data_IF_742022224702
#
_entry.id   IF_742022224702
#
_cell.length_a   1.000
_cell.length_b   1.000
_cell.length_c   1.000
_cell.angle_alpha   90.00
_cell.angle_beta   90.00
_cell.angle_gamma   90.00
#
_symmetry.space_group_name_H-M   'P 1'
#
loop_
_entity.id
_entity.type
_entity.pdbx_description
1 polymer ?
#
# COMPACT_ATOMS: atom_id res chain seq x y z
N UNK A 1 -67.82 -8.49 6.51
CA UNK A 1 -67.55 -7.29 7.18
C UNK A 1 -66.15 -7.72 7.57
N UNK A 2 -65.32 -6.51 7.83
CA UNK A 2 -64.25 -6.42 8.25
C UNK A 2 -62.74 -7.51 8.80
N UNK A 3 -62.08 -6.71 8.61
CA UNK A 3 -60.77 -5.92 8.03
C UNK A 3 -59.64 -5.87 8.47
N UNK A 4 -58.78 -6.08 7.53
CA UNK A 4 -57.76 -5.72 7.46
C UNK A 4 -56.65 -5.47 8.64
N UNK A 5 -55.08 -5.61 8.30
CA UNK A 5 -53.91 -6.15 9.25
C UNK A 5 -52.45 -5.71 8.80
N UNK A 6 -52.18 -5.18 7.86
CA UNK A 6 -50.90 -5.37 7.23
C UNK A 6 -50.06 -4.90 8.56
N UNK A 7 -49.43 -5.31 8.91
CA UNK A 7 -48.02 -5.35 9.67
C UNK A 7 -47.07 -5.43 8.34
N UNK A 8 -46.73 -3.76 8.94
CA UNK A 8 -45.30 -3.30 8.32
C UNK A 8 -44.15 -3.78 9.08
N UNK A 9 -43.89 -4.37 8.75
CA UNK A 9 -42.29 -4.85 9.73
C UNK A 9 -41.57 -3.48 9.05
N UNK A 10 -41.47 -2.73 10.06
CA UNK A 10 -39.85 -1.70 9.90
C UNK A 10 -38.54 -2.54 9.45
N UNK A 11 -37.74 -2.60 8.47
CA UNK A 11 -36.70 -2.57 8.32
C UNK A 11 -35.60 -2.35 9.23
N UNK A 12 -35.11 -3.05 10.46
CA UNK A 12 -34.04 -2.16 10.79
C UNK A 12 -32.98 -1.68 10.33
N UNK A 13 -33.34 -0.27 10.46
CA UNK A 13 -31.58 0.53 9.27
C UNK A 13 -30.59 -0.11 10.06
N UNK A 14 -29.44 -1.07 9.35
CA UNK A 14 -27.70 -1.57 8.92
C UNK A 14 -27.53 -0.03 9.80
N UNK A 15 -27.09 0.15 11.19
CA UNK A 15 -26.47 1.78 11.03
C UNK A 15 -24.96 1.84 10.72
N UNK A 16 -24.83 3.19 10.19
CA UNK A 16 -23.87 3.16 9.52
C UNK A 16 -22.84 2.74 9.89
N UNK A 17 -21.85 2.15 8.88
CA UNK A 17 -20.55 1.88 8.87
C UNK A 17 -19.75 2.85 9.47
N UNK A 18 -18.79 3.01 10.53
CA UNK A 18 -18.55 3.70 11.33
C UNK A 18 -17.93 5.11 10.94
N UNK A 19 -18.57 6.34 11.08
CA UNK A 19 -18.15 7.32 10.60
C UNK A 19 -16.85 7.79 10.59
N UNK A 20 -15.98 9.07 10.40
CA UNK A 20 -14.11 8.86 10.34
C UNK A 20 -14.32 8.93 11.79
N UNK A 21 -13.67 7.68 12.00
CA UNK A 21 -12.60 7.54 13.25
C UNK A 21 -12.15 8.81 13.89
N UNK A 22 -12.52 9.62 14.95
CA UNK A 22 -11.54 11.06 15.06
C UNK A 22 -9.34 10.51 14.67
N UNK A 23 -8.49 11.13 14.56
CA UNK A 23 -7.44 11.10 14.02
C UNK A 23 -7.23 10.27 15.23
N UNK A 24 -6.66 9.40 15.31
CA UNK A 24 -6.32 8.37 16.60
C UNK A 24 -5.83 9.12 17.57
N UNK A 25 -6.39 9.52 18.43
CA UNK A 25 -5.31 10.50 19.58
C UNK A 25 -4.06 9.87 19.50
N UNK A 26 -3.03 10.64 19.64
CA UNK A 26 -1.70 10.35 19.05
C UNK A 26 -1.46 8.80 20.00
N UNK A 27 -1.39 7.44 20.07
CA UNK A 27 -0.84 6.38 20.81
C UNK A 27 0.21 6.54 21.11
N UNK A 28 1.22 7.36 20.40
CA UNK A 28 2.60 7.23 20.41
C UNK A 28 3.11 8.64 20.47
N UNK A 29 2.47 9.75 21.95
CA UNK A 29 3.14 11.27 22.00
C UNK A 29 4.37 11.58 21.68
N UNK A 30 5.60 10.60 22.05
CA UNK A 30 6.64 11.01 22.22
C UNK A 30 7.40 10.47 20.83
N UNK A 31 6.71 9.35 19.95
CA UNK A 31 7.94 9.32 18.98
C UNK A 31 7.81 10.49 17.76
N UNK A 32 9.02 10.69 17.21
CA UNK A 32 9.28 11.69 16.32
C UNK A 32 8.71 11.54 15.41
N UNK A 33 8.60 10.20 14.62
CA UNK A 33 8.47 9.81 13.59
C UNK A 33 6.36 9.48 12.91
N UNK A 34 6.26 9.86 12.19
CA UNK A 34 5.01 9.88 12.23
C UNK A 34 4.96 9.13 10.07
N UNK A 35 3.66 8.66 9.99
CA UNK A 35 3.36 7.79 8.43
C UNK A 35 2.48 8.77 7.63
N UNK A 36 3.20 9.65 6.57
CA UNK A 36 2.30 10.73 6.13
C UNK A 36 1.92 9.96 4.80
N UNK A 37 2.66 9.19 4.08
CA UNK A 37 2.76 8.57 2.68
C UNK A 37 3.10 7.46 2.63
N UNK A 38 2.46 6.68 1.59
CA UNK A 38 3.33 5.35 1.49
C UNK A 38 2.78 5.09 -0.34
N UNK A 39 4.49 5.06 -0.69
CA UNK A 39 4.94 5.15 -2.10
C UNK A 39 3.68 3.61 -2.31
N UNK A 40 3.06 2.42 -3.04
CA UNK A 40 2.77 1.24 -3.20
C UNK A 40 3.37 1.28 -4.47
N UNK A 41 3.60 0.07 -5.35
CA UNK A 41 4.54 -0.39 -6.27
C UNK A 41 3.70 -1.70 -6.59
N UNK A 42 3.06 -1.73 -7.75
CA UNK A 42 2.92 -3.49 -7.94
C UNK A 42 2.85 -3.44 -9.43
N UNK A 43 3.95 -4.67 -9.87
CA UNK A 43 4.87 -4.47 -10.77
C UNK A 43 4.92 -6.52 -11.36
N UNK A 44 4.87 -6.16 -12.27
CA UNK A 44 5.08 -7.37 -13.28
C UNK A 44 6.42 -7.74 -14.16
N UNK A 45 7.63 -8.42 -13.85
CA UNK A 45 8.60 -8.42 -14.69
C UNK A 45 7.85 -8.82 -16.09
N UNK A 46 8.51 -8.89 -17.32
CA UNK A 46 8.18 -9.44 -18.44
C UNK A 46 8.77 -11.27 -18.35
N UNK A 47 8.01 -11.63 -19.13
CA UNK A 47 8.27 -13.06 -19.09
C UNK A 47 9.32 -13.37 -19.09
N UNK A 48 10.25 -14.30 -18.55
CA UNK A 48 11.58 -14.88 -18.40
C UNK A 48 12.79 -13.60 -17.64
N UNK A 49 12.31 -12.41 -17.68
CA UNK A 49 12.79 -12.08 -16.89
C UNK A 49 12.79 -11.80 -15.05
N UNK A 50 11.93 -12.67 -14.24
CA UNK A 50 11.73 -12.93 -13.17
C UNK A 50 12.71 -12.57 -11.79
N UNK A 51 13.76 -13.82 -12.53
CA UNK A 51 15.23 -13.44 -11.83
C UNK A 51 16.09 -12.49 -11.52
N UNK A 52 16.29 -12.07 -12.83
CA UNK A 52 17.02 -10.39 -13.32
C UNK A 52 16.30 -9.47 -12.31
N UNK A 53 14.71 -9.64 -12.56
CA UNK A 53 14.07 -8.47 -11.95
C UNK A 53 14.00 -8.69 -9.97
N UNK A 54 13.88 -9.80 -9.39
CA UNK A 54 14.29 -9.64 -8.51
C UNK A 54 15.65 -9.22 -7.28
N UNK A 55 16.62 -10.40 -8.60
CA UNK A 55 17.71 -9.87 -8.38
C UNK A 55 18.22 -8.23 -8.33
N UNK A 56 17.63 -7.73 -9.50
CA UNK A 56 17.96 -6.02 -9.48
C UNK A 56 17.12 -5.19 -8.33
N UNK A 57 15.94 -5.80 -8.23
CA UNK A 57 15.14 -5.18 -7.08
C UNK A 57 15.70 -5.03 -5.76
N UNK A 58 16.71 -6.28 -5.49
CA UNK A 58 16.38 -6.85 -3.92
C UNK A 58 18.09 -6.37 -3.73
N UNK A 59 19.32 -6.40 -4.66
CA UNK A 59 20.49 -5.75 -4.74
C UNK A 59 20.90 -4.35 -4.74
N UNK A 60 20.07 -3.63 -5.76
CA UNK A 60 20.11 -2.12 -5.73
C UNK A 60 19.50 -1.42 -5.94
N UNK A 61 17.63 -1.45 -6.30
CA UNK A 61 16.77 -1.14 -6.68
C UNK A 61 16.32 -0.41 -5.39
N UNK A 62 15.74 -1.58 -4.38
CA UNK A 62 14.89 -1.42 -3.25
C UNK A 62 15.59 -0.51 -2.16
N UNK A 63 16.91 -0.61 -1.94
CA UNK A 63 17.86 0.91 -1.24
C UNK A 63 18.18 2.15 -2.26
N UNK A 64 18.77 1.65 -3.43
CA UNK A 64 19.34 3.22 -3.83
C UNK A 64 18.06 3.93 -4.70
N UNK A 65 17.31 3.40 -5.02
CA UNK A 65 16.04 3.58 -5.56
C UNK A 65 14.97 4.36 -4.61
N UNK A 66 14.72 3.88 -3.80
CA UNK A 66 13.50 4.06 -2.12
C UNK A 66 14.07 4.17 -1.52
N UNK A 67 14.44 3.47 -0.36
CA UNK A 67 15.21 3.07 0.96
C UNK A 67 16.13 4.17 1.44
N UNK A 68 16.85 4.39 0.24
CA UNK A 68 17.94 5.71 1.15
C UNK A 68 16.93 7.33 0.36
N UNK A 69 15.60 7.15 0.24
CA UNK A 69 15.23 8.15 -0.11
C UNK A 69 15.09 9.22 1.64
N UNK A 70 14.91 10.52 1.70
CA UNK A 70 14.81 11.12 2.73
C UNK A 70 13.46 10.93 2.77
N UNK A 71 12.90 11.09 4.72
CA UNK A 71 12.15 10.57 4.99
C UNK A 71 11.42 9.14 4.63
N UNK A 72 12.05 8.43 3.87
CA UNK A 72 11.91 7.33 4.38
C UNK A 72 12.42 6.17 5.23
N UNK A 73 11.03 5.24 6.31
CA UNK A 73 11.29 5.18 7.31
C UNK A 73 11.53 3.62 6.72
N UNK A 74 10.51 2.92 6.83
CA UNK A 74 10.08 1.70 6.57
C UNK A 74 10.02 1.46 5.17
N UNK A 75 10.04 -0.06 4.52
CA UNK A 75 9.73 -0.31 3.30
C UNK A 75 10.16 -1.97 3.45
N UNK A 76 8.94 -1.92 2.18
CA UNK A 76 9.31 -3.98 2.59
C UNK A 76 8.18 -4.56 1.13
N UNK A 77 8.59 -5.61 0.56
CA UNK A 77 8.15 -6.45 -0.38
C UNK A 77 7.70 -7.79 -0.16
N UNK A 78 6.75 -7.67 -1.36
CA UNK A 78 5.54 -9.16 -1.57
C UNK A 78 5.08 -9.79 -2.53
N UNK A 79 4.96 -11.22 -2.82
CA UNK A 79 4.92 -11.54 -3.88
C UNK A 79 3.39 -12.46 -3.85
N UNK A 80 2.78 -11.92 -4.87
CA UNK A 80 1.39 -13.02 -5.39
C UNK A 80 1.72 -13.67 -6.16
N UNK A 81 1.49 -15.07 -5.25
CA UNK A 81 1.77 -16.47 -5.70
C UNK A 81 0.36 -16.40 -6.27
N UNK A 82 0.43 -17.36 -7.61
CA UNK A 82 -1.39 -17.96 -8.14
C UNK A 82 -2.11 -17.67 -7.22
N UNK A 83 -2.08 -18.52 -6.32
CA UNK A 83 -3.31 -18.71 -5.07
C UNK A 83 -3.73 -17.65 -4.64
N UNK A 84 -2.45 -17.03 -4.15
CA UNK A 84 -3.53 -15.27 -3.81
C UNK A 84 -4.02 -14.60 -4.67
N UNK A 85 -3.20 -14.54 -5.81
CA UNK A 85 -4.18 -13.40 -6.88
C UNK A 85 -5.59 -13.88 -7.32
N UNK A 86 -5.68 -15.30 -6.79
CA UNK A 86 -7.43 -16.24 -7.02
C UNK A 86 -8.22 -16.00 -6.13
N UNK A 87 -7.36 -14.74 -4.88
CA UNK A 87 -8.04 -14.36 -3.81
C UNK A 87 -8.51 -13.25 -3.53
N UNK A 88 -8.20 -12.30 -4.80
CA UNK A 88 -8.29 -10.68 -5.00
C UNK A 88 -9.68 -10.24 -5.57
N UNK A 89 -10.17 -9.37 -4.66
CA UNK A 89 -11.23 -8.62 -4.84
C UNK A 89 -11.15 -7.25 -5.07
N UNK A 90 -12.28 -6.60 -5.97
CA UNK A 90 -13.32 -7.21 -6.88
C UNK A 90 -12.59 -8.20 -8.28
N UNK A 91 -12.69 -9.16 -8.56
CA UNK A 91 -12.13 -9.66 -10.08
C UNK A 91 -12.22 -9.13 -10.87
N UNK A 92 -13.25 -7.92 -11.08
CA UNK A 92 -13.69 -7.17 -12.15
C UNK A 92 -13.63 -5.32 -12.00
N UNK A 93 -12.67 -4.83 -12.25
CA UNK A 93 -13.07 -3.19 -11.89
C UNK A 93 -12.63 -2.70 -10.69
N UNK A 94 -11.24 -3.62 -10.79
CA UNK A 94 -10.44 -3.37 -9.49
C UNK A 94 -9.74 -1.96 -9.99
N UNK A 95 -9.50 -1.11 -9.08
CA UNK A 95 -8.80 0.02 -9.28
C UNK A 95 -7.49 0.03 -8.99
N UNK A 96 -7.17 -1.12 -8.49
CA UNK A 96 -5.59 -1.33 -8.51
C UNK A 96 -4.60 -1.89 -9.50
N UNK A 97 -6.21 -3.34 -9.92
CA UNK A 97 -5.49 -4.07 -10.65
C UNK A 97 -6.20 -4.74 -11.63
N UNK A 98 -6.84 -4.54 -13.03
CA UNK A 98 -7.41 -4.82 -14.16
C UNK A 98 -6.51 -5.38 -15.54
N UNK A 99 -6.70 -6.34 -15.67
CA UNK A 99 -7.17 -7.64 -15.30
C UNK A 99 -6.69 -8.27 -13.69
N UNK A 100 -7.74 -8.24 -12.41
CA UNK A 100 -6.92 -8.48 -11.01
C UNK A 100 -5.84 -9.64 -10.92
N UNK A 101 -5.70 -10.59 -12.21
CA UNK A 101 -4.52 -11.56 -11.83
C UNK A 101 -2.55 -10.42 -12.32
N UNK A 102 -3.13 -9.24 -12.60
CA UNK A 102 -1.60 -8.90 -13.43
C UNK A 102 -1.60 -8.12 -11.58
N UNK A 103 -0.37 -8.02 -11.35
CA UNK A 103 0.56 -7.62 -10.19
C UNK A 103 1.20 -8.64 -9.66
N UNK A 104 2.19 -9.08 -9.42
CA UNK A 104 3.00 -10.09 -8.64
C UNK A 104 3.28 -9.85 -7.54
N UNK A 105 4.18 -9.04 -7.80
CA UNK A 105 5.25 -8.61 -6.78
C UNK A 105 4.72 -6.79 -6.32
N UNK A 106 4.41 -6.66 -5.51
CA UNK A 106 4.37 -5.29 -4.25
C UNK A 106 5.47 -5.29 -3.84
N UNK A 107 5.63 -3.79 -3.66
CA UNK A 107 6.54 -3.23 -2.91
C UNK A 107 5.62 -1.92 -2.08
N UNK A 108 5.82 -1.62 -1.10
CA UNK A 108 5.51 -0.39 -0.36
C UNK A 108 6.58 0.32 0.83
N UNK A 109 6.73 1.64 0.92
CA UNK A 109 7.51 2.47 1.63
C UNK A 109 6.42 3.41 1.96
N UNK A 110 7.26 3.48 3.62
CA UNK A 110 5.90 4.72 4.18
C UNK A 110 7.02 5.73 4.37
N UNK A 111 6.60 6.92 4.34
CA UNK A 111 7.24 8.36 4.17
C UNK A 111 6.89 8.99 5.17
N UNK A 112 7.72 9.92 5.98
CA UNK A 112 7.63 11.10 6.99
C UNK A 112 6.43 11.91 6.88
N UNK A 113 5.78 12.23 7.66
CA UNK A 113 4.39 13.39 7.22
C UNK A 113 4.83 14.66 7.17
N UNK A 114 4.14 15.44 6.31
CA UNK A 114 4.80 16.71 5.84
C UNK A 114 5.91 16.47 4.49
N UNK A 115 6.34 15.46 4.55
CA UNK A 115 6.70 14.93 3.19
C UNK A 115 6.80 14.78 2.20
N UNK A 116 5.57 14.99 1.90
CA UNK A 116 4.81 13.88 0.78
C UNK A 116 5.35 14.31 -0.77
N UNK A 117 5.48 15.68 -1.27
CA UNK A 117 5.56 16.55 -1.89
C UNK A 117 7.20 16.44 -2.43
N UNK A 118 7.89 16.59 -1.17
CA UNK A 118 9.70 16.96 -1.42
C UNK A 118 9.88 14.96 -1.83
N UNK A 119 9.33 13.93 -0.50
CA UNK A 119 9.75 12.33 -1.49
C UNK A 119 9.48 12.22 -2.85
N UNK A 120 8.32 13.01 -3.26
CA UNK A 120 7.65 12.76 -4.88
C UNK A 120 8.88 13.14 -5.63
N UNK A 121 9.62 14.22 -5.56
CA UNK A 121 10.20 15.26 -6.26
C UNK A 121 11.28 14.24 -6.09
N UNK A 122 12.09 14.50 -4.96
CA UNK A 122 13.24 13.58 -4.96
C UNK A 122 12.89 12.04 -5.70
N UNK A 123 11.80 11.50 -5.69
CA UNK A 123 12.22 10.18 -5.91
C UNK A 123 12.40 10.30 -7.76
N UNK A 124 11.39 11.51 -8.32
CA UNK A 124 11.56 11.21 -10.12
C UNK A 124 13.05 11.86 -9.97
N UNK A 125 13.71 12.47 -9.50
CA UNK A 125 15.01 12.58 -9.76
C UNK A 125 15.93 11.91 -9.45
N UNK A 126 15.58 10.98 -8.27
CA UNK A 126 16.54 9.24 -8.32
C UNK A 126 16.09 8.60 -9.90
N UNK A 127 15.24 8.37 -9.83
CA UNK A 127 14.77 7.46 -10.87
C UNK A 127 15.79 8.10 -12.08
N UNK A 128 16.19 9.18 -12.55
CA UNK A 128 15.88 9.76 -13.48
C UNK A 128 17.95 9.35 -14.00
N UNK A 129 18.52 9.86 -12.78
CA UNK A 129 19.35 9.66 -12.20
C UNK A 129 20.51 7.64 -12.32
N UNK A 130 19.05 6.83 -11.59
CA UNK A 130 19.53 5.75 -11.73
C UNK A 130 19.67 5.16 -12.93
N UNK A 131 18.76 5.55 -14.01
CA UNK A 131 18.48 5.44 -15.18
C UNK A 131 19.74 5.39 -16.05
N UNK A 132 20.21 7.02 -16.20
CA UNK A 132 21.26 7.69 -16.60
C UNK A 132 22.70 6.95 -15.73
N UNK A 133 22.64 6.41 -15.16
CA UNK A 133 23.69 5.77 -14.48
C UNK A 133 23.26 3.84 -15.33
N UNK A 134 22.71 3.53 -15.70
CA UNK A 134 22.42 2.11 -16.20
C UNK A 134 22.14 1.01 -15.01
N UNK A 135 21.39 1.87 -14.26
CA UNK A 135 21.07 1.00 -12.56
C UNK A 135 19.34 0.47 -13.22
N UNK A 136 18.89 0.97 -14.03
CA UNK A 136 17.32 0.91 -14.31
C UNK A 136 17.36 -0.79 -14.64
N UNK A 137 15.98 -1.12 -14.74
CA UNK A 137 15.45 -1.95 -15.15
C UNK A 137 14.25 -2.11 -16.26
N UNK A 138 14.49 -2.57 -17.21
CA UNK A 138 13.17 -1.86 -18.10
C UNK A 138 12.02 -2.96 -18.55
N UNK A 139 12.56 -4.66 -18.33
CA UNK A 139 12.08 -5.38 -18.84
C UNK A 139 10.54 -6.04 -17.61
N UNK A 140 10.16 -4.87 -17.27
CA UNK A 140 8.69 -4.70 -16.50
C UNK A 140 7.95 -3.99 -16.64
N UNK A 141 6.46 -4.17 -15.99
CA UNK A 141 5.27 -3.72 -16.53
C UNK A 141 4.73 -3.14 -15.03
N UNK A 142 4.90 -2.03 -15.01
CA UNK A 142 4.18 -1.42 -14.04
C UNK A 142 2.33 -1.61 -13.82
N UNK A 143 1.73 -2.03 -12.57
CA UNK A 143 0.21 -2.35 -13.16
C UNK A 143 -0.56 -1.57 -12.22
N UNK A 144 0.52 -0.66 -11.30
CA UNK A 144 -0.18 0.30 -10.10
C UNK A 144 1.35 0.81 -9.61
N UNK A 145 1.37 2.09 -9.70
CA UNK A 145 2.77 2.93 -9.13
C UNK A 145 1.72 4.34 -8.39
N UNK A 146 1.76 4.90 -7.29
CA UNK A 146 1.16 5.87 -6.46
C UNK A 146 1.49 6.14 -5.42
N UNK A 147 2.13 7.16 -4.89
CA UNK A 147 2.38 7.97 -3.73
C UNK A 147 0.97 8.74 -2.72
N UNK A 148 0.31 7.55 -2.00
CA UNK A 148 -0.41 8.26 -1.36
C UNK A 148 -0.48 8.50 0.03
N UNK A 149 -1.03 9.73 0.16
CA UNK A 149 -1.40 10.48 1.58
C UNK A 149 -2.08 9.22 2.40
N UNK A 150 -1.55 9.54 3.73
CA UNK A 150 -2.59 8.83 5.10
C UNK A 150 -3.34 9.79 5.33
N UNK A 151 -4.53 8.66 5.83
CA UNK A 151 -5.68 9.69 5.94
C UNK A 151 -6.31 9.27 7.11
N UNK A 152 -6.51 7.90 7.50
CA UNK A 152 -6.42 7.11 8.81
C UNK A 152 -5.78 5.82 8.78
N UNK A 153 -6.12 5.61 10.61
CA UNK A 153 -5.55 4.38 11.00
C UNK A 153 -6.85 4.04 11.36
N UNK A 154 -7.40 2.80 11.05
CA UNK A 154 -8.23 1.69 12.02
C UNK A 154 -7.26 0.48 12.71
N UNK A 155 -7.70 0.15 13.84
CA UNK A 155 -6.80 -0.74 14.37
C UNK A 155 -8.05 -2.04 14.69
N UNK A 156 -7.90 -3.20 14.95
CA UNK A 156 -8.59 -4.40 15.11
C UNK A 156 -9.00 -4.37 16.88
N UNK A 157 -8.10 -3.75 17.74
CA UNK A 157 -7.97 -4.07 19.12
C UNK A 157 -7.84 -2.71 19.42
N UNK A 158 -8.18 -2.91 20.66
CA UNK A 158 -8.29 -1.38 21.97
C UNK A 158 -7.16 -0.87 22.06
N UNK A 159 -5.92 -1.33 22.18
CA UNK A 159 -4.77 -1.42 22.73
C UNK A 159 -3.76 -1.76 21.39
N UNK A 160 -3.56 -0.98 20.42
CA UNK A 160 -2.79 -1.82 19.72
C UNK A 160 -1.18 -0.98 19.82
N UNK A 161 -0.33 -1.41 19.11
CA UNK A 161 0.43 -1.09 18.55
C UNK A 161 0.24 -0.02 17.39
N UNK A 162 0.91 1.50 17.96
CA UNK A 162 1.01 2.66 16.53
C UNK A 162 1.41 2.12 15.47
N UNK A 163 0.67 2.20 14.39
CA UNK A 163 1.28 2.36 13.37
C UNK A 163 2.52 2.76 12.94
N UNK A 164 2.90 4.18 13.05
CA UNK A 164 4.07 4.42 12.95
C UNK A 164 5.21 3.44 13.69
N UNK A 165 4.95 2.90 14.33
CA UNK A 165 6.24 1.55 14.89
C UNK A 165 5.67 0.43 14.44
N UNK A 166 4.95 0.15 13.40
CA UNK A 166 4.39 -0.94 13.77
C UNK A 166 5.05 -1.75 12.10
N UNK A 167 5.05 -0.31 10.74
CA UNK A 167 5.02 -0.60 9.48
C UNK A 167 6.12 -1.01 9.32
N UNK A 168 7.81 -0.65 10.30
CA UNK A 168 9.19 -1.86 9.95
C UNK A 168 9.30 -3.33 10.77
N UNK A 169 7.72 -3.94 10.84
CA UNK A 169 8.28 -5.14 11.49
C UNK A 169 7.55 -5.96 10.05
N UNK A 170 8.43 -7.11 9.95
CA UNK A 170 8.57 -7.81 8.88
C UNK A 170 7.11 -9.17 9.14
N UNK A 171 6.63 -8.58 8.42
CA UNK A 171 5.37 -9.41 7.90
C UNK A 171 4.95 -10.35 7.16
N UNK A 172 4.43 -11.45 7.28
CA UNK A 172 4.88 -12.37 6.31
C UNK A 172 3.76 -12.37 4.87
N UNK A 173 2.74 -11.71 4.97
CA UNK A 173 2.13 -10.66 3.97
C UNK A 173 1.88 -9.89 4.34
N UNK A 174 0.66 -9.02 3.94
CA UNK A 174 -0.25 -8.36 3.41
C UNK A 174 -1.98 -8.80 3.59
N UNK A 175 -3.23 -8.11 3.40
CA UNK A 175 -4.11 -8.38 2.89
C UNK A 175 -4.63 -6.89 2.75
#
# INVERSE_FOLDING_TARGET
LHRTGAGSTLGEARPPVGGPVAPSDDLNPGHPVRAGSMLYTLVDPEPGHEVAYNRWYERDHFYGGCMTGPWCFAGSRWVATRELKDLRFPARGNSISDPVDRGSYVAIYWVEDGHHDDHFAWGADQVVRLYTAGRGFQERRHTHTVLYRHRSNRYRDKDPVPVDLALDHHYAGIV
#
